data_IF_524512489025
#
_entry.id   IF_524512489025
#
_cell.length_a   1.000
_cell.length_b   1.000
_cell.length_c   1.000
_cell.angle_alpha   90.00
_cell.angle_beta   90.00
_cell.angle_gamma   90.00
#
_symmetry.space_group_name_H-M   'P 1'
#
loop_
_entity.id
_entity.type
_entity.pdbx_description
1 polymer ?
#
# COMPACT_ATOMS: atom_id res chain seq x y z
N UNK A 1 38.26 35.34 13.13
CA UNK A 1 38.21 33.80 14.35
C UNK A 1 38.46 32.65 13.35
N UNK A 2 38.95 32.34 12.89
CA UNK A 2 39.15 30.86 11.76
C UNK A 2 39.00 29.77 13.54
N UNK A 3 38.09 28.75 12.49
CA UNK A 3 37.66 27.73 14.10
C UNK A 3 37.25 26.75 12.94
N UNK A 4 38.22 25.66 12.46
CA UNK A 4 38.18 24.35 12.65
C UNK A 4 36.68 23.92 11.34
N UNK A 5 37.01 24.10 10.12
CA UNK A 5 36.53 22.63 9.52
C UNK A 5 37.18 21.17 9.73
N UNK A 6 36.68 20.27 9.62
CA UNK A 6 36.89 18.89 10.45
C UNK A 6 37.89 18.47 8.62
N UNK A 7 38.96 18.31 9.43
CA UNK A 7 40.18 17.40 8.63
C UNK A 7 40.10 16.24 8.01
N UNK A 8 38.27 15.35 8.30
CA UNK A 8 37.87 14.29 7.45
C UNK A 8 37.13 14.98 6.03
N UNK A 9 36.57 15.94 6.01
CA UNK A 9 36.27 16.37 4.90
C UNK A 9 37.21 16.61 3.46
N UNK A 10 38.42 16.87 3.73
CA UNK A 10 39.51 17.64 2.78
C UNK A 10 40.32 16.01 2.47
N UNK A 11 40.46 14.98 3.35
CA UNK A 11 41.35 14.16 2.81
C UNK A 11 40.11 13.15 2.07
N UNK A 12 38.74 13.08 2.32
CA UNK A 12 37.75 12.67 1.42
C UNK A 12 38.07 13.05 -0.41
N UNK A 13 37.67 14.80 -0.57
CA UNK A 13 38.19 15.08 -1.87
C UNK A 13 38.89 15.00 -2.44
N UNK A 14 40.22 15.12 -1.51
CA UNK A 14 41.59 14.23 -2.43
C UNK A 14 41.75 13.15 -2.91
N UNK A 15 40.98 12.58 -2.13
CA UNK A 15 40.59 10.52 -2.97
C UNK A 15 40.01 11.18 -3.50
N UNK A 16 39.12 11.65 -4.12
CA UNK A 16 38.22 11.62 -5.06
C UNK A 16 38.69 12.44 -6.64
N UNK A 17 39.80 13.33 -6.35
CA UNK A 17 40.23 13.61 -7.73
C UNK A 17 41.73 12.60 -8.30
N UNK A 18 41.81 11.65 -7.63
CA UNK A 18 43.86 10.92 -7.78
C UNK A 18 43.19 9.85 -8.55
N UNK A 19 41.37 9.58 -8.67
CA UNK A 19 41.29 8.75 -9.40
C UNK A 19 40.62 8.69 -10.35
N UNK A 20 41.31 9.14 -11.80
CA UNK A 20 41.10 9.38 -12.89
C UNK A 20 40.40 7.53 -13.35
N UNK A 21 39.57 8.10 -14.26
CA UNK A 21 38.45 7.02 -15.34
C UNK A 21 37.80 5.95 -14.29
N UNK A 22 36.68 6.37 -14.12
CA UNK A 22 35.59 5.91 -13.63
C UNK A 22 34.53 4.71 -14.88
N UNK A 23 35.19 3.42 -15.26
CA UNK A 23 34.62 2.64 -16.16
C UNK A 23 34.02 1.30 -15.47
N UNK A 24 34.64 1.27 -14.31
CA UNK A 24 34.41 0.15 -13.07
C UNK A 24 34.20 -0.05 -12.41
N UNK A 25 33.09 0.52 -11.47
CA UNK A 25 32.33 0.10 -9.95
C UNK A 25 31.86 -1.12 -10.14
N UNK A 26 33.12 -1.75 -9.14
CA UNK A 26 33.16 -2.73 -8.61
C UNK A 26 31.99 -3.30 -7.83
N UNK A 27 30.32 -3.63 -8.34
CA UNK A 27 29.53 -3.24 -7.56
C UNK A 27 29.60 -4.31 -6.35
N UNK A 28 30.24 -5.34 -7.08
CA UNK A 28 30.55 -6.84 -5.84
C UNK A 28 31.25 -5.99 -4.50
N UNK A 29 32.32 -4.96 -4.71
CA UNK A 29 32.70 -4.36 -3.84
C UNK A 29 31.51 -3.80 -3.08
N UNK A 30 30.93 -2.70 -3.47
CA UNK A 30 29.46 -2.14 -2.67
C UNK A 30 28.28 -3.14 -1.73
N UNK A 31 28.38 -4.06 -2.74
CA UNK A 31 26.93 -5.03 -2.08
C UNK A 31 27.90 -5.56 -0.77
N UNK A 32 28.70 -6.06 -0.80
CA UNK A 32 30.03 -7.13 0.23
C UNK A 32 30.24 -6.39 1.13
N UNK A 33 30.11 -4.71 1.05
CA UNK A 33 30.49 -3.71 2.10
C UNK A 33 29.17 -3.28 2.83
N UNK A 34 27.78 -3.45 2.25
CA UNK A 34 26.43 -3.11 2.67
C UNK A 34 26.37 -4.14 3.42
N UNK A 35 26.63 -5.69 3.33
CA UNK A 35 26.19 -6.78 3.92
C UNK A 35 26.85 -6.95 5.03
N UNK A 36 28.37 -6.55 4.62
CA UNK A 36 29.30 -6.52 6.32
C UNK A 36 28.77 -5.00 7.22
N UNK A 37 28.30 -4.31 6.53
CA UNK A 37 27.61 -3.19 7.81
C UNK A 37 26.16 -3.73 8.27
N UNK A 38 25.45 -4.02 7.65
CA UNK A 38 24.39 -4.66 8.48
C UNK A 38 24.60 -6.20 9.20
N UNK A 39 25.46 -6.94 9.04
CA UNK A 39 25.58 -8.06 9.78
C UNK A 39 26.78 -7.27 11.42
N UNK A 40 27.40 -6.55 11.06
CA UNK A 40 27.91 -6.09 12.24
C UNK A 40 26.80 -4.89 12.91
N UNK A 41 26.25 -4.21 12.47
CA UNK A 41 24.61 -3.57 13.16
C UNK A 41 24.03 -4.74 13.66
N UNK A 42 23.14 -6.04 13.65
CA UNK A 42 22.72 -6.92 13.56
C UNK A 42 23.94 -7.57 14.79
N UNK A 43 24.89 -7.33 15.01
CA UNK A 43 25.79 -7.88 16.29
C UNK A 43 25.89 -7.28 17.44
N UNK A 44 25.62 -5.97 17.11
CA UNK A 44 25.24 -4.77 17.94
C UNK A 44 23.94 -4.87 18.51
N UNK A 45 22.85 -5.43 18.01
CA UNK A 45 21.73 -5.42 18.34
C UNK A 45 21.47 -6.49 19.51
N UNK A 46 22.30 -7.81 19.20
CA UNK A 46 22.35 -9.29 20.05
C UNK A 46 23.08 -9.01 20.89
N UNK A 47 24.26 -7.99 20.70
CA UNK A 47 24.94 -8.03 22.29
C UNK A 47 24.30 -6.88 23.31
N UNK A 48 22.86 -6.14 22.47
CA UNK A 48 21.92 -5.61 23.57
C UNK A 48 20.73 -6.58 24.26
N UNK A 49 20.52 -7.40 23.15
CA UNK A 49 19.33 -8.45 23.97
C UNK A 49 20.22 -9.20 24.95
N UNK A 50 21.37 -9.50 25.12
CA UNK A 50 22.40 -10.46 26.11
C UNK A 50 22.34 -9.76 27.50
N UNK A 51 22.31 -8.79 27.43
CA UNK A 51 22.34 -7.80 28.50
C UNK A 51 21.21 -7.65 29.16
N UNK A 52 20.23 -8.31 28.40
CA UNK A 52 18.52 -7.97 28.61
C UNK A 52 18.23 -9.57 29.42
N UNK A 53 18.96 -10.32 28.59
CA UNK A 53 18.59 -11.91 29.26
C UNK A 53 18.82 -12.35 30.54
N UNK A 54 20.36 -11.38 31.10
CA UNK A 54 20.81 -11.93 32.09
C UNK A 54 20.05 -11.28 33.11
N UNK A 55 19.63 -10.20 33.27
CA UNK A 55 18.32 -9.86 33.84
C UNK A 55 17.00 -10.47 34.37
N UNK A 56 17.22 -11.49 33.34
CA UNK A 56 15.39 -11.94 33.65
C UNK A 56 15.18 -13.64 33.97
N UNK A 57 17.12 -14.19 34.36
CA UNK A 57 17.14 -15.67 34.68
C UNK A 57 17.51 -15.66 36.06
N UNK A 58 17.06 -14.37 36.78
CA UNK A 58 17.13 -14.47 38.41
C UNK A 58 15.93 -15.12 39.36
N UNK A 59 14.90 -15.16 38.19
CA UNK A 59 13.61 -16.42 38.94
C UNK A 59 13.39 -17.81 38.26
N UNK A 60 13.99 -18.89 39.45
CA UNK A 60 13.25 -19.65 39.73
C UNK A 60 13.28 -21.18 38.34
N UNK A 61 13.87 -22.47 38.85
CA UNK A 61 14.25 -23.64 38.47
C UNK A 61 12.80 -24.51 38.24
N UNK A 62 13.04 -25.68 37.71
CA UNK A 62 11.93 -25.71 37.19
C UNK A 62 11.22 -27.16 37.40
N UNK A 63 9.94 -27.30 36.16
CA UNK A 63 9.04 -28.50 36.39
C UNK A 63 8.87 -28.84 34.89
N UNK A 64 9.33 -30.17 34.95
CA UNK A 64 8.97 -30.65 33.37
C UNK A 64 8.23 -31.02 33.11
N UNK A 65 8.47 -31.09 31.45
CA UNK A 65 7.49 -30.83 30.23
C UNK A 65 6.82 -32.04 30.04
N UNK A 66 5.04 -32.33 29.98
CA UNK A 66 4.34 -33.03 29.74
C UNK A 66 4.27 -33.06 27.71
N UNK A 67 4.44 -33.56 26.57
CA UNK A 67 4.33 -33.57 25.21
C UNK A 67 3.20 -33.83 25.16
N UNK A 68 2.31 -33.00 24.68
CA UNK A 68 1.18 -33.95 23.33
C UNK A 68 1.40 -32.97 22.22
N UNK A 69 1.86 -33.91 21.83
CA UNK A 69 1.86 -33.49 20.23
C UNK A 69 0.22 -33.80 19.11
N UNK A 70 -0.02 -32.53 18.88
CA UNK A 70 -1.17 -31.63 18.22
C UNK A 70 -1.10 -31.67 16.67
N UNK A 71 -0.76 -32.22 15.72
CA UNK A 71 -1.25 -31.98 14.70
C UNK A 71 -2.12 -30.80 13.77
N UNK A 72 -1.35 -29.76 13.32
CA UNK A 72 -2.22 -28.92 12.99
C UNK A 72 -2.08 -28.88 11.30
N UNK A 73 -3.17 -29.71 10.87
CA UNK A 73 -3.73 -29.45 9.62
C UNK A 73 -3.80 -27.85 9.31
N UNK A 74 -3.06 -27.50 8.58
CA UNK A 74 -3.04 -26.03 7.68
C UNK A 74 -4.38 -26.29 6.74
N UNK A 75 -5.19 -25.60 6.42
CA UNK A 75 -6.38 -24.79 5.89
C UNK A 75 -5.39 -24.33 4.81
N UNK A 76 -5.47 -24.67 3.29
CA UNK A 76 -5.23 -23.68 1.90
C UNK A 76 -6.63 -23.35 1.81
N UNK A 77 -6.53 -21.89 1.21
CA UNK A 77 -7.60 -21.22 0.91
C UNK A 77 -7.90 -21.42 0.00
N UNK A 78 -9.28 -21.75 -0.50
CA UNK A 78 -9.71 -22.04 -1.32
C UNK A 78 -10.19 -21.06 -2.64
N UNK A 79 -9.44 -22.08 -3.95
CA UNK A 79 -9.79 -22.00 -5.91
C UNK A 79 -10.63 -20.43 -5.62
N UNK A 80 -9.61 -20.02 -6.13
CA UNK A 80 -10.17 -18.89 -6.90
C UNK A 80 -11.09 -19.63 -8.65
N UNK A 81 -12.88 -19.06 -8.20
CA UNK A 81 -13.73 -19.76 -9.34
C UNK A 81 -13.40 -18.51 -10.55
N UNK A 82 -13.00 -19.05 -11.39
CA UNK A 82 -12.63 -18.73 -13.21
C UNK A 82 -14.51 -18.73 -13.24
N UNK A 83 -14.24 -17.33 -13.51
CA UNK A 83 -15.70 -17.37 -14.56
C UNK A 83 -14.98 -16.94 -16.08
N UNK A 84 -15.51 -18.17 -16.57
CA UNK A 84 -15.19 -17.69 -18.27
C UNK A 84 -16.41 -16.99 -19.08
N UNK A 85 -16.08 -15.41 -19.24
CA UNK A 85 -16.93 -15.32 -19.80
C UNK A 85 -16.77 -15.07 -21.62
N UNK A 86 -17.12 -16.45 -22.23
CA UNK A 86 -17.26 -15.88 -23.47
C UNK A 86 -18.71 -14.71 -23.95
N UNK A 87 -17.91 -14.17 -24.58
CA UNK A 87 -18.68 -12.93 -25.51
C UNK A 87 -19.67 -13.83 -26.69
N UNK A 88 -21.13 -13.37 -26.36
CA UNK A 88 -21.94 -13.37 -27.30
C UNK A 88 -22.98 -12.05 -27.27
N UNK A 89 -23.14 -11.25 -28.14
CA UNK A 89 -24.05 -10.09 -28.32
C UNK A 89 -25.64 -10.77 -28.47
N UNK A 90 -27.17 -9.72 -28.22
CA UNK A 90 -27.82 -10.33 -28.65
C UNK A 90 -29.07 -9.30 -27.67
N UNK A 91 -29.46 -8.43 -28.49
CA UNK A 91 -30.84 -7.47 -28.11
C UNK A 91 -32.16 -8.65 -27.86
N UNK A 92 -32.68 -8.00 -27.11
CA UNK A 92 -34.49 -7.92 -27.20
C UNK A 92 -34.84 -7.41 -26.25
N UNK A 93 -35.91 -6.47 -26.55
CA UNK A 93 -36.88 -5.24 -25.72
C UNK A 93 -38.05 -6.00 -24.87
N UNK A 94 -38.67 -5.41 -24.07
CA UNK A 94 -39.90 -5.62 -23.59
C UNK A 94 -40.54 -6.70 -22.75
N UNK A 95 -41.40 -5.50 -21.54
CA UNK A 95 -42.43 -6.22 -21.21
C UNK A 95 -42.73 -5.82 -19.56
N UNK A 96 -42.50 -4.60 -19.27
CA UNK A 96 -44.12 -4.04 -18.32
C UNK A 96 -44.74 -5.05 -17.68
N UNK A 97 -44.99 -3.97 -16.04
CA UNK A 97 -45.86 -4.28 -15.00
C UNK A 97 -45.91 -4.54 -13.87
N UNK A 98 -46.02 -3.67 -12.91
CA UNK A 98 -46.11 -4.04 -11.63
C UNK A 98 -45.68 -3.34 -10.47
N UNK A 99 -46.12 -2.17 -10.53
CA UNK A 99 -46.82 -1.27 -9.54
C UNK A 99 -46.61 -2.06 -7.93
N UNK A 100 -46.18 -1.16 -6.76
CA UNK A 100 -46.02 -1.30 -5.44
C UNK A 100 -45.80 -0.22 -4.77
N UNK A 101 -46.65 1.05 -4.96
CA UNK A 101 -46.94 2.12 -4.16
C UNK A 101 -46.45 1.98 -2.47
N UNK A 102 -45.55 2.33 -2.13
CA UNK A 102 -46.07 2.05 -0.31
C UNK A 102 -45.81 3.82 0.09
N UNK A 103 -46.80 4.22 0.15
CA UNK A 103 -46.81 6.09 0.68
C UNK A 103 -46.04 6.55 2.10
N UNK A 104 -45.55 7.37 1.69
CA UNK A 104 -45.05 8.40 2.66
C UNK A 104 -46.31 8.70 3.72
N UNK A 105 -45.83 8.48 4.86
CA UNK A 105 -46.54 9.46 6.02
C UNK A 105 -46.44 9.19 7.67
N UNK A 106 -45.94 10.20 8.16
CA UNK A 106 -45.11 9.91 9.84
C UNK A 106 -44.43 11.01 9.85
N UNK A 107 -45.23 12.05 9.92
CA UNK A 107 -44.61 13.46 10.72
C UNK A 107 -44.60 13.08 11.98
N UNK A 108 -43.74 12.87 12.84
CA UNK A 108 -43.59 12.53 13.97
C UNK A 108 -41.84 13.59 14.66
N UNK A 109 -42.65 14.51 15.06
CA UNK A 109 -41.33 15.92 16.06
C UNK A 109 -40.96 14.75 16.86
N UNK A 110 -39.85 14.42 16.81
CA UNK A 110 -38.64 14.02 17.96
C UNK A 110 -37.62 14.87 17.79
N UNK A 111 -37.28 15.75 18.26
CA UNK A 111 -35.84 16.48 18.01
C UNK A 111 -34.68 15.79 17.93
N UNK A 112 -34.07 15.98 17.06
CA UNK A 112 -32.77 16.01 16.43
C UNK A 112 -31.73 15.92 18.13
N UNK A 113 -31.80 15.15 18.42
CA UNK A 113 -30.41 14.64 18.98
C UNK A 113 -29.46 14.63 17.89
N UNK A 114 -28.32 15.94 17.60
CA UNK A 114 -27.32 15.39 17.11
C UNK A 114 -26.70 14.43 17.72
N UNK A 115 -26.56 13.23 17.89
CA UNK A 115 -25.61 12.55 18.00
C UNK A 115 -24.47 12.58 17.22
N UNK A 116 -24.10 13.43 17.02
CA UNK A 116 -22.33 13.51 16.60
C UNK A 116 -21.59 12.46 16.99
N UNK A 117 -21.31 11.35 16.29
CA UNK A 117 -20.42 10.25 16.88
C UNK A 117 -19.01 11.07 17.27
N UNK A 118 -18.64 11.25 18.55
CA UNK A 118 -17.12 11.70 19.18
C UNK A 118 -16.33 11.27 18.70
N UNK A 119 -15.01 11.27 18.99
CA UNK A 119 -13.92 10.59 18.91
C UNK A 119 -13.15 10.60 19.97
N UNK A 120 -13.08 9.54 20.55
CA UNK A 120 -12.13 9.59 21.84
C UNK A 120 -10.64 9.41 21.70
N UNK A 121 -9.73 10.12 21.87
CA UNK A 121 -8.56 10.42 21.43
C UNK A 121 -7.38 9.82 22.76
N UNK A 122 -6.74 8.70 22.46
CA UNK A 122 -5.42 8.23 23.43
C UNK A 122 -4.17 8.37 23.10
N UNK A 123 -3.86 8.92 23.42
CA UNK A 123 -2.10 9.40 23.16
C UNK A 123 -0.78 8.03 24.10
N UNK A 124 -0.51 6.32 23.79
CA UNK A 124 -0.05 5.98 24.34
C UNK A 124 1.49 6.81 25.01
N UNK A 125 1.67 7.31 26.27
CA UNK A 125 3.23 7.08 26.54
C UNK A 125 4.38 6.69 25.71
N UNK A 126 3.97 5.39 25.32
CA UNK A 126 5.19 4.12 24.92
C UNK A 126 5.34 4.83 23.03
N UNK A 127 4.37 5.39 22.70
CA UNK A 127 4.01 5.55 20.83
C UNK A 127 3.69 4.28 20.64
N UNK A 128 3.26 2.93 20.87
CA UNK A 128 2.81 1.85 20.84
C UNK A 128 1.78 1.74 20.50
N UNK A 129 0.55 1.79 19.48
CA UNK A 129 -0.85 1.49 19.64
C UNK A 129 -1.02 -0.06 18.99
N UNK A 130 -1.31 -0.61 19.71
CA UNK A 130 -2.25 -1.50 19.38
C UNK A 130 -3.65 -1.61 18.80
N UNK A 131 -4.42 -1.88 17.47
CA UNK A 131 -5.56 -2.12 17.42
C UNK A 131 -6.11 -4.04 18.01
N UNK A 132 -6.91 -4.11 18.54
CA UNK A 132 -7.59 -5.49 18.96
C UNK A 132 -9.19 -5.81 18.47
N UNK A 133 -9.61 -6.95 17.82
CA UNK A 133 -10.54 -6.97 17.33
C UNK A 133 -11.35 -7.33 18.81
N UNK A 134 -13.01 -7.65 18.21
CA UNK A 134 -13.64 -8.09 19.25
C UNK A 134 -13.75 -9.52 20.27
N UNK A 135 -12.57 -10.18 19.48
CA UNK A 135 -12.06 -10.73 20.27
C UNK A 135 -11.07 -10.83 21.14
N UNK A 136 -10.35 -9.70 21.35
CA UNK A 136 -9.21 -9.57 21.70
C UNK A 136 -7.77 -9.52 21.80
N UNK A 137 -7.70 -10.58 19.97
CA UNK A 137 -6.65 -10.53 19.45
C UNK A 137 -6.28 -9.49 18.88
N UNK A 138 -4.65 -8.93 18.86
CA UNK A 138 -4.32 -7.88 18.47
C UNK A 138 -4.04 -7.85 16.59
N UNK A 139 -4.88 -6.85 16.10
CA UNK A 139 -4.77 -7.41 14.58
C UNK A 139 -3.72 -6.10 13.63
N UNK A 140 -3.66 -4.79 14.69
CA UNK A 140 -2.86 -3.78 14.13
C UNK A 140 -2.07 -3.70 15.68
N UNK A 141 -0.26 -3.41 14.79
CA UNK A 141 0.52 -2.74 15.96
C UNK A 141 1.50 -1.67 15.17
N UNK A 142 1.73 -0.43 16.01
CA UNK A 142 2.74 0.14 15.47
C UNK A 142 3.88 -0.08 16.22
N UNK A 143 4.74 0.26 14.93
CA UNK A 143 6.33 -0.36 15.59
C UNK A 143 7.22 1.14 14.39
N UNK A 144 8.11 1.81 15.65
CA UNK A 144 9.00 2.69 14.78
C UNK A 144 10.01 2.21 13.93
N UNK A 145 9.93 2.86 12.48
CA UNK A 145 11.04 2.02 11.64
C UNK A 145 12.14 3.41 11.96
N UNK A 146 13.33 3.13 11.81
CA UNK A 146 14.41 3.58 11.95
C UNK A 146 15.29 3.63 10.90
N UNK A 147 15.19 3.34 9.48
CA UNK A 147 15.27 2.72 8.54
C UNK A 147 15.63 3.89 7.70
N UNK A 148 17.19 4.20 7.36
CA UNK A 148 17.33 5.76 6.74
C UNK A 148 16.87 5.28 5.16
N UNK A 149 16.28 6.29 5.01
CA UNK A 149 15.78 6.24 3.58
C UNK A 149 16.77 5.87 2.40
N UNK A 150 16.95 4.67 1.72
CA UNK A 150 18.01 4.19 0.88
C UNK A 150 18.42 5.36 -0.49
N UNK A 151 19.13 6.14 0.07
CA UNK A 151 20.14 7.25 -1.42
C UNK A 151 20.26 6.01 -2.52
N UNK A 152 18.98 6.96 -4.04
CA UNK A 152 18.89 6.11 -4.91
C UNK A 152 20.32 6.69 -5.68
N UNK A 153 21.08 5.22 -6.11
CA UNK A 153 21.89 5.20 -7.19
C UNK A 153 21.62 5.27 -8.35
N UNK A 154 22.43 5.65 -9.52
CA UNK A 154 22.27 6.38 -10.67
C UNK A 154 21.90 5.41 -11.71
N UNK A 155 22.03 3.66 -11.14
CA UNK A 155 21.32 2.65 -11.90
C UNK A 155 20.19 2.00 -11.60
N UNK A 156 19.99 2.63 -10.13
CA UNK A 156 18.00 2.80 -9.71
C UNK A 156 17.47 3.49 -10.24
N UNK A 157 17.81 4.66 -10.30
CA UNK A 157 17.56 5.62 -11.23
C UNK A 157 17.06 5.76 -12.97
N UNK A 158 18.30 5.32 -13.39
CA UNK A 158 18.22 4.58 -14.71
C UNK A 158 17.00 3.48 -15.17
N UNK A 159 17.20 2.37 -13.61
CA UNK A 159 16.11 1.22 -14.22
C UNK A 159 14.46 2.01 -14.06
N UNK A 160 14.13 3.11 -13.25
CA UNK A 160 13.06 3.06 -12.90
C UNK A 160 12.37 4.04 -14.47
N UNK A 161 13.07 4.93 -14.91
CA UNK A 161 13.21 5.55 -16.01
C UNK A 161 12.51 5.21 -17.29
N UNK A 162 13.56 3.93 -17.54
CA UNK A 162 13.05 2.59 -18.25
C UNK A 162 12.32 2.16 -17.92
N UNK A 163 11.69 1.31 -16.91
CA UNK A 163 10.61 1.04 -16.72
C UNK A 163 9.31 1.89 -16.49
N UNK A 164 9.19 2.90 -16.61
CA UNK A 164 8.64 4.36 -17.10
C UNK A 164 8.26 4.38 -18.19
N UNK A 165 8.80 4.36 -18.82
CA UNK A 165 9.15 4.49 -20.65
C UNK A 165 9.01 3.30 -20.81
N UNK A 166 8.29 2.31 -20.62
CA UNK A 166 7.78 0.53 -21.44
C UNK A 166 6.66 0.95 -21.04
N UNK A 167 6.13 1.43 -19.68
CA UNK A 167 5.12 1.08 -18.80
C UNK A 167 4.49 2.47 -19.92
N UNK A 168 4.37 3.36 -20.15
CA UNK A 168 3.84 4.56 -20.98
C UNK A 168 3.52 3.71 -22.46
N UNK A 169 4.41 2.95 -22.69
CA UNK A 169 4.05 1.92 -24.22
C UNK A 169 2.76 0.96 -24.47
N UNK A 170 2.99 0.62 -22.97
CA UNK A 170 1.63 -0.43 -22.74
C UNK A 170 0.45 0.49 -22.72
N UNK A 171 0.47 1.47 -21.64
CA UNK A 171 -0.79 2.49 -21.29
C UNK A 171 -0.91 3.07 -22.82
N UNK A 172 -0.42 3.50 -23.75
CA UNK A 172 -0.93 3.90 -24.85
C UNK A 172 -1.80 2.85 -25.97
N UNK A 173 -1.49 1.80 -25.27
CA UNK A 173 -2.08 0.45 -26.38
C UNK A 173 -3.47 0.13 -25.53
N UNK A 174 -4.08 0.78 -24.02
CA UNK A 174 -4.66 0.83 -23.66
C UNK A 174 -5.64 1.34 -23.32
N UNK A 175 -7.10 1.22 -23.86
CA UNK A 175 -8.25 2.19 -23.20
C UNK A 175 -8.45 2.26 -21.84
N UNK A 176 -9.09 2.96 -21.21
CA UNK A 176 -9.83 3.31 -19.71
C UNK A 176 -10.21 1.80 -19.06
N UNK A 177 -9.69 0.98 -17.90
CA UNK A 177 -9.80 0.54 -17.56
C UNK A 177 -9.61 -0.68 -17.80
N UNK A 178 -8.18 -0.86 -18.96
CA UNK A 178 -7.87 -1.78 -19.28
C UNK A 178 -6.67 -2.34 -18.43
N UNK A 179 -6.50 -4.15 -18.76
CA UNK A 179 -4.71 -4.03 -18.23
C UNK A 179 -4.53 -4.65 -19.21
N UNK A 180 -3.16 -4.75 -19.55
CA UNK A 180 -1.96 -5.58 -19.95
C UNK A 180 -1.07 -6.10 -19.00
N UNK A 181 -0.42 -7.68 -19.13
CA UNK A 181 1.17 -8.11 -18.71
C UNK A 181 1.80 -7.55 -19.66
N UNK A 182 3.20 -7.32 -19.44
CA UNK A 182 4.06 -7.16 -20.38
C UNK A 182 5.88 -7.74 -20.20
N UNK A 183 6.18 -7.74 -20.84
CA UNK A 183 7.60 -8.44 -20.75
C UNK A 183 8.80 -7.38 -21.67
N UNK A 184 9.49 -7.01 -20.84
CA UNK A 184 10.67 -6.05 -21.61
C UNK A 184 12.24 -7.01 -22.05
N UNK A 185 12.41 -7.28 -23.13
CA UNK A 185 13.39 -7.98 -23.66
C UNK A 185 14.39 -6.43 -24.25
N UNK A 186 14.59 -5.56 -23.80
CA UNK A 186 16.05 -4.95 -23.66
C UNK A 186 17.64 -5.56 -22.76
N UNK A 187 18.26 -4.81 -23.81
CA UNK A 187 19.75 -5.33 -22.73
C UNK A 187 20.12 -4.76 -21.88
N UNK A 188 19.87 -3.78 -22.09
CA UNK A 188 20.05 -2.73 -21.29
C UNK A 188 19.56 -2.89 -19.69
N UNK A 189 17.97 -2.63 -19.91
CA UNK A 189 16.84 -2.92 -18.84
C UNK A 189 17.12 -4.26 -17.87
N UNK A 190 17.51 -5.47 -19.20
CA UNK A 190 17.58 -6.71 -18.20
C UNK A 190 19.20 -6.83 -17.09
N UNK A 191 20.16 -5.92 -18.02
CA UNK A 191 21.28 -5.96 -17.46
C UNK A 191 20.63 -5.07 -15.86
N UNK A 192 20.58 -4.25 -15.89
CA UNK A 192 19.88 -3.34 -14.55
C UNK A 192 19.05 -3.84 -13.86
N UNK A 193 18.24 -4.82 -14.08
CA UNK A 193 16.82 -5.36 -13.22
C UNK A 193 17.84 -6.63 -12.59
N UNK A 194 18.78 -7.33 -13.57
CA UNK A 194 19.80 -8.57 -13.02
C UNK A 194 20.46 -7.94 -11.65
N UNK A 195 21.64 -6.52 -11.63
CA UNK A 195 22.33 -6.12 -11.51
C UNK A 195 21.80 -5.56 -9.99
N UNK A 196 20.53 -5.20 -9.75
CA UNK A 196 19.79 -4.38 -8.88
C UNK A 196 18.82 -5.88 -8.36
N UNK A 197 18.99 -6.95 -8.74
CA UNK A 197 18.18 -8.02 -8.10
C UNK A 197 16.81 -8.31 -7.94
N UNK A 198 15.88 -7.19 -9.01
CA UNK A 198 14.86 -7.26 -9.28
C UNK A 198 14.58 -8.77 -10.10
N UNK A 199 15.36 -9.06 -11.12
CA UNK A 199 15.12 -9.74 -12.16
C UNK A 199 14.35 -9.48 -13.61
N UNK A 200 14.44 -10.38 -14.43
CA UNK A 200 13.48 -10.24 -15.22
C UNK A 200 12.15 -10.58 -15.41
N UNK A 201 11.25 -9.45 -14.70
CA UNK A 201 9.77 -9.61 -14.04
C UNK A 201 8.71 -9.41 -15.57
N UNK A 202 7.80 -10.32 -15.29
CA UNK A 202 6.46 -9.97 -15.59
C UNK A 202 6.11 -8.59 -15.30
N UNK A 203 5.94 -7.99 -15.68
CA UNK A 203 4.92 -6.41 -15.57
C UNK A 203 3.68 -6.37 -15.44
N UNK A 204 2.76 -5.29 -14.74
CA UNK A 204 1.71 -4.97 -15.20
C UNK A 204 1.00 -3.50 -15.18
N UNK A 205 0.55 -3.06 -16.21
CA UNK A 205 0.09 -1.71 -16.62
C UNK A 205 -1.38 -1.67 -16.89
N UNK A 206 -1.93 -0.60 -16.07
CA UNK A 206 -3.43 -0.31 -15.93
C UNK A 206 -3.89 1.01 -15.99
N UNK A 207 -4.35 1.36 -17.11
CA UNK A 207 -4.98 2.52 -17.16
C UNK A 207 -5.83 3.18 -16.51
N UNK A 208 -5.68 3.32 -15.53
CA UNK A 208 -7.01 3.78 -14.40
C UNK A 208 -8.14 4.87 -15.04
N UNK A 209 -8.98 4.30 -15.38
CA UNK A 209 -10.34 5.24 -15.24
C UNK A 209 -10.82 5.94 -14.36
N UNK A 210 -11.09 7.25 -15.07
CA UNK A 210 -11.61 8.23 -14.39
C UNK A 210 -12.96 8.63 -14.08
N UNK A 211 -13.62 8.40 -12.74
CA UNK A 211 -15.00 8.66 -12.51
C UNK A 211 -15.34 10.20 -12.57
N UNK A 212 -16.14 10.56 -12.88
CA UNK A 212 -16.77 12.32 -12.49
C UNK A 212 -18.20 12.14 -11.32
N UNK A 213 -18.90 10.70 -11.46
CA UNK A 213 -19.84 10.45 -10.76
C UNK A 213 -19.71 8.90 -9.99
N UNK A 214 -20.40 9.48 -8.79
CA UNK A 214 -20.01 8.80 -7.40
C UNK A 214 -20.36 7.15 -7.93
N UNK A 215 -22.13 7.12 -8.08
CA UNK A 215 -22.46 6.04 -8.30
C UNK A 215 -22.05 5.13 -9.16
N UNK A 216 -21.38 5.45 -10.86
CA UNK A 216 -20.69 4.91 -11.78
C UNK A 216 -19.03 4.13 -11.05
N UNK A 217 -18.22 5.21 -10.30
CA UNK A 217 -17.22 4.53 -9.18
C UNK A 217 -17.64 4.07 -8.40
N UNK A 218 -18.74 3.53 -7.60
CA UNK A 218 -19.08 2.61 -6.95
C UNK A 218 -19.84 1.18 -7.49
N UNK A 219 -20.61 1.66 -8.60
CA UNK A 219 -20.95 0.37 -9.35
C UNK A 219 -19.60 -0.35 -9.87
N UNK A 220 -18.71 0.13 -10.52
CA UNK A 220 -17.61 -0.13 -10.93
C UNK A 220 -16.29 -1.07 -9.85
N UNK A 221 -16.41 -0.50 -8.92
CA UNK A 221 -15.57 -1.20 -7.52
C UNK A 221 -16.40 -2.17 -7.26
N UNK A 222 -17.55 -2.21 -7.05
CA UNK A 222 -18.28 -4.06 -7.00
C UNK A 222 -18.47 -4.48 -7.69
N UNK A 223 -18.00 -4.21 -9.27
CA UNK A 223 -18.25 -5.34 -10.59
C UNK A 223 -16.58 -5.85 -10.23
N UNK A 224 -15.77 -5.14 -10.22
CA UNK A 224 -14.28 -5.27 -10.60
C UNK A 224 -13.50 -5.68 -9.20
N UNK A 225 -14.13 -5.84 -7.93
CA UNK A 225 -13.87 -6.37 -6.63
C UNK A 225 -14.81 -6.58 -5.85
N UNK A 226 -14.93 -7.10 -4.47
CA UNK A 226 -15.23 -6.83 -3.38
C UNK A 226 -14.32 -5.94 -2.29
N UNK A 227 -14.20 -4.52 -3.20
CA UNK A 227 -13.47 -3.62 -2.75
C UNK A 227 -14.55 -2.61 -2.13
N UNK A 228 -14.31 -2.04 -0.90
CA UNK A 228 -14.57 -1.25 0.05
C UNK A 228 -15.05 -0.14 -0.65
N UNK A 229 -15.88 0.58 -1.19
CA UNK A 229 -16.12 2.12 -1.29
C UNK A 229 -16.80 2.91 -0.18
N UNK A 230 -17.04 2.84 0.73
CA UNK A 230 -17.55 3.58 1.86
C UNK A 230 -17.20 4.71 2.62
N UNK A 231 -16.16 5.25 1.58
CA UNK A 231 -16.26 7.04 1.11
C UNK A 231 -17.78 7.33 0.79
N UNK A 232 -18.10 8.20 1.16
CA UNK A 232 -19.80 8.72 0.75
C UNK A 232 -19.54 9.36 0.05
N UNK A 233 -20.72 9.84 -1.10
CA UNK A 233 -20.38 11.25 -1.70
C UNK A 233 -20.58 12.44 -1.40
N UNK A 234 -20.56 12.67 0.42
CA UNK A 234 -20.73 14.35 0.50
C UNK A 234 -20.16 13.77 2.18
N UNK A 235 -19.16 14.17 2.16
CA UNK A 235 -18.55 14.30 3.71
C UNK A 235 -19.33 15.45 4.84
N UNK A 236 -19.33 14.84 6.45
CA UNK A 236 -19.98 15.45 6.83
C UNK A 236 -19.91 16.83 7.42
N UNK A 237 -18.82 17.37 6.61
CA UNK A 237 -18.34 19.43 6.76
C UNK A 237 -18.95 19.41 5.13
N UNK A 238 -19.68 18.96 4.00
CA UNK A 238 -19.95 19.04 2.93
C UNK A 238 -19.37 19.29 2.39
N UNK A 239 -18.04 18.58 2.03
CA UNK A 239 -17.63 18.28 0.65
C UNK A 239 -17.95 16.99 0.05
N UNK A 240 -17.89 17.88 -1.33
CA UNK A 240 -19.00 16.75 -2.47
C UNK A 240 -17.80 16.11 -3.30
N UNK A 241 -18.29 14.78 -3.75
CA UNK A 241 -17.50 14.02 -3.97
C UNK A 241 -17.36 14.79 -5.76
N UNK A 242 -16.10 14.55 -6.69
CA UNK A 242 -15.70 15.33 -7.61
C UNK A 242 -15.39 14.88 -8.08
N UNK A 243 -14.61 12.99 -8.40
CA UNK A 243 -13.87 12.69 -9.32
C UNK A 243 -13.52 11.64 -8.09
N UNK A 244 -12.96 10.26 -9.07
CA UNK A 244 -12.45 9.26 -8.48
C UNK A 244 -11.99 8.24 -9.42
N UNK A 245 -10.71 7.60 -8.70
CA UNK A 245 -10.18 6.47 -9.79
C UNK A 245 -9.74 5.25 -9.32
N UNK A 246 -9.03 4.32 -9.74
CA UNK A 246 -8.65 2.76 -8.91
C UNK A 246 -6.84 2.42 -9.56
N UNK A 247 -6.22 1.87 -9.05
CA UNK A 247 -5.56 1.19 -9.13
C UNK A 247 -5.62 -0.32 -9.26
N UNK A 248 -5.72 -1.12 -10.40
CA UNK A 248 -5.76 -2.32 -10.56
C UNK A 248 -4.14 -2.97 -9.98
N UNK A 249 -4.88 -4.41 -8.76
CA UNK A 249 -4.02 -5.25 -8.54
C UNK A 249 -3.47 -5.74 -9.16
N UNK A 250 -1.89 -6.39 -9.05
CA UNK A 250 -1.48 -7.66 -10.09
C UNK A 250 -2.28 -9.23 -10.08
N UNK A 251 -2.98 -9.34 -10.85
CA UNK A 251 -3.23 -10.60 -10.98
C UNK A 251 -2.45 -12.15 -9.96
N UNK A 252 -1.61 -11.71 -10.56
CA UNK A 252 -0.57 -12.84 -10.43
C UNK A 252 0.53 -12.56 -9.84
N UNK A 253 0.99 -13.26 -8.78
CA UNK A 253 2.38 -13.14 -8.00
C UNK A 253 3.81 -13.96 -8.82
N UNK A 254 5.01 -14.07 -8.40
CA UNK A 254 6.25 -14.66 -8.95
C UNK A 254 6.07 -15.70 -8.72
N UNK A 255 5.32 -16.65 -7.48
CA UNK A 255 5.03 -17.84 -7.31
C UNK A 255 3.79 -18.46 -7.86
N UNK A 256 2.60 -18.35 -8.20
CA UNK A 256 1.57 -18.71 -8.89
C UNK A 256 2.31 -18.93 -10.11
N UNK A 257 1.42 -20.19 -11.15
CA UNK A 257 2.07 -20.54 -12.04
C UNK A 257 1.34 -19.83 -13.64
N UNK A 258 0.34 -19.03 -13.57
CA UNK A 258 -0.25 -18.82 -14.51
C UNK A 258 0.91 -17.35 -14.84
N UNK A 259 1.50 -16.75 -13.70
CA UNK A 259 2.56 -15.93 -13.65
C UNK A 259 3.66 -15.98 -14.46
N UNK A 260 4.46 -17.43 -14.39
CA UNK A 260 5.40 -18.41 -14.71
C UNK A 260 5.37 -18.89 -16.40
N UNK A 261 3.91 -19.41 -16.57
CA UNK A 261 3.56 -19.28 -18.03
C UNK A 261 3.44 -18.51 -18.78
N UNK A 262 3.00 -17.68 -18.54
CA UNK A 262 2.95 -16.28 -19.57
C UNK A 262 4.25 -15.55 -19.56
N UNK A 263 4.94 -15.92 -18.56
CA UNK A 263 6.24 -15.27 -18.81
C UNK A 263 6.97 -16.00 -19.85
N UNK A 264 7.02 -17.37 -19.67
CA UNK A 264 7.70 -18.15 -20.07
C UNK A 264 7.30 -17.83 -22.05
N UNK A 265 5.93 -17.65 -22.23
CA UNK A 265 5.25 -17.34 -23.51
C UNK A 265 6.03 -15.89 -23.87
N UNK A 266 6.43 -15.13 -23.24
CA UNK A 266 6.55 -14.12 -23.33
C UNK A 266 7.99 -14.08 -24.00
N UNK A 267 8.88 -14.83 -23.17
CA UNK A 267 10.62 -15.36 -23.22
C UNK A 267 10.69 -16.04 -24.70
N UNK A 268 9.36 -17.17 -25.10
CA UNK A 268 9.53 -17.50 -26.86
C UNK A 268 9.22 -16.81 -27.81
N UNK A 269 8.29 -15.59 -27.10
CA UNK A 269 7.71 -14.61 -28.27
C UNK A 269 9.33 -14.03 -28.55
N UNK A 270 10.00 -13.39 -27.36
CA UNK A 270 11.12 -12.51 -27.59
C UNK A 270 12.37 -13.40 -28.38
N UNK A 271 12.67 -14.37 -28.13
CA UNK A 271 14.12 -15.34 -28.50
C UNK A 271 13.77 -15.59 -30.04
N UNK A 272 12.30 -15.64 -30.61
CA UNK A 272 12.25 -16.06 -31.85
C UNK A 272 12.18 -15.00 -32.78
N UNK A 273 11.85 -13.68 -32.06
CA UNK A 273 11.48 -12.46 -32.94
C UNK A 273 12.79 -12.03 -33.41
N UNK A 274 12.47 -12.02 -34.97
CA UNK A 274 13.49 -11.04 -35.63
C UNK A 274 13.54 -9.68 -35.86
N UNK A 275 12.52 -8.97 -35.51
CA UNK A 275 12.44 -7.42 -36.02
C UNK A 275 13.40 -6.73 -35.02
N UNK A 276 13.91 -6.98 -34.03
CA UNK A 276 14.14 -6.34 -32.91
C UNK A 276 13.18 -5.67 -31.88
N UNK A 277 12.23 -6.19 -31.64
CA UNK A 277 11.07 -5.68 -30.69
C UNK A 277 11.43 -6.03 -29.46
N UNK A 278 10.97 -5.09 -28.81
CA UNK A 278 11.34 -4.69 -27.03
C UNK A 278 10.51 -4.86 -26.32
N UNK A 279 8.98 -4.79 -26.85
CA UNK A 279 7.99 -5.03 -25.60
C UNK A 279 7.56 -5.90 -25.95
N UNK A 280 6.84 -6.80 -25.25
CA UNK A 280 5.41 -7.90 -25.16
C UNK A 280 4.78 -7.84 -24.41
N UNK A 281 3.31 -7.92 -25.22
CA UNK A 281 2.63 -7.45 -24.00
C UNK A 281 1.06 -8.40 -24.46
N UNK A 282 0.54 -8.69 -23.33
CA UNK A 282 -0.85 -8.85 -23.71
C UNK A 282 -1.98 -9.36 -23.02
N UNK A 283 -2.90 -8.03 -23.08
CA UNK A 283 -4.42 -7.63 -22.67
C UNK A 283 -4.57 -9.24 -21.74
N UNK A 284 -4.74 -8.49 -20.33
CA UNK A 284 -5.54 -9.17 -19.40
C UNK A 284 -6.57 -8.52 -18.57
N UNK A 285 -7.27 -9.72 -17.90
CA UNK A 285 -8.93 -9.01 -17.31
C UNK A 285 -8.40 -8.30 -15.92
N UNK A 286 -9.07 -7.63 -15.66
CA UNK A 286 -8.43 -6.94 -14.37
C UNK A 286 -9.97 -7.48 -13.62
N UNK A 287 -9.61 -8.12 -12.39
CA UNK A 287 -10.15 -9.19 -11.47
C UNK A 287 -9.82 -8.89 -9.90
N UNK A 288 -8.87 -7.21 -9.59
CA UNK A 288 -8.71 -7.12 -8.33
C UNK A 288 -8.46 -5.87 -8.17
N UNK A 289 -8.64 -4.60 -7.24
CA UNK A 289 -8.27 -3.45 -6.96
C UNK A 289 -7.40 -3.65 -5.80
N UNK A 290 -6.43 -2.62 -6.52
CA UNK A 290 -5.18 -2.22 -5.57
C UNK A 290 -5.23 -1.35 -4.27
N UNK A 291 -5.93 -0.18 -5.12
CA UNK A 291 -6.39 1.05 -4.25
C UNK A 291 -7.19 2.29 -4.92
N UNK A 292 -8.26 2.95 -4.35
CA UNK A 292 -8.70 3.91 -5.05
C UNK A 292 -8.25 5.02 -4.31
N UNK A 293 -8.13 6.28 -5.53
CA UNK A 293 -8.29 7.80 -5.20
C UNK A 293 -9.41 8.42 -5.05
N UNK A 294 -10.00 9.48 -4.46
CA UNK A 294 -11.14 9.89 -4.61
C UNK A 294 -10.73 11.26 -4.26
N UNK A 295 -11.13 12.16 -5.25
CA UNK A 295 -11.54 14.33 -4.60
C UNK A 295 -12.39 14.43 -4.44
N UNK A 296 -12.37 14.96 -3.34
CA UNK A 296 -14.02 16.33 -2.95
C UNK A 296 -13.47 17.63 -2.89
N UNK A 297 -14.67 18.26 -3.49
CA UNK A 297 -14.21 19.65 -3.45
C UNK A 297 -15.42 20.44 -2.74
N UNK A 298 -15.22 21.59 -2.14
CA UNK A 298 -16.18 22.78 -1.36
C UNK A 298 -15.24 23.66 -1.80
N UNK A 299 -16.04 24.62 -2.13
CA UNK A 299 -15.48 26.14 -2.93
C UNK A 299 -13.92 26.08 -3.46
N UNK A 300 -13.35 26.70 -2.97
CA UNK A 300 -11.72 26.67 -3.88
C UNK A 300 -11.19 25.87 -2.61
N UNK A 301 -11.51 24.94 -2.20
CA UNK A 301 -11.13 23.58 -1.37
C UNK A 301 -10.86 22.33 -2.26
N UNK A 302 -9.88 21.68 -2.21
CA UNK A 302 -9.89 19.91 -2.71
C UNK A 302 -9.37 19.02 -1.44
N UNK A 303 -9.88 17.97 -1.08
CA UNK A 303 -9.54 16.56 -0.38
C UNK A 303 -9.38 15.45 -1.28
N UNK A 304 -7.93 15.16 -1.35
CA UNK A 304 -7.59 14.61 -1.97
C UNK A 304 -7.40 12.75 -1.40
N UNK A 305 -8.07 11.85 -1.13
CA UNK A 305 -7.67 10.37 -0.33
C UNK A 305 -7.18 9.34 -1.06
N UNK A 306 -6.66 8.54 -0.75
CA UNK A 306 -5.92 7.52 -1.25
C UNK A 306 -6.35 6.15 0.06
N UNK A 307 -7.49 5.51 -0.69
CA UNK A 307 -7.79 4.35 0.36
C UNK A 307 -7.08 2.43 -0.98
N UNK A 308 -6.64 2.27 0.39
CA UNK A 308 -6.35 1.07 -0.18
C UNK A 308 -6.88 -0.20 1.53
N UNK A 309 -6.43 -1.46 0.78
CA UNK A 309 -7.52 -2.36 1.89
C UNK A 309 -6.39 -3.62 1.78
N UNK A 310 -6.26 -4.89 2.96
CA UNK A 310 -5.22 -5.74 2.44
C UNK A 310 -6.07 -7.01 3.74
N UNK A 311 -6.29 -8.34 3.08
CA UNK A 311 -6.57 -8.99 3.88
C UNK A 311 -6.27 -9.52 4.78
N UNK A 312 -7.03 -9.59 5.86
CA UNK A 312 -6.44 -10.18 7.19
C UNK A 312 -6.01 -11.52 7.34
N UNK A 313 -4.66 -11.96 7.07
CA UNK A 313 -3.89 -13.24 7.14
C UNK A 313 -3.78 -13.90 8.45
N UNK A 314 -4.37 -13.26 10.12
CA UNK A 314 -4.70 -13.79 10.70
C UNK A 314 -3.40 -13.89 12.12
N UNK A 315 -1.95 -13.18 11.52
CA UNK A 315 -1.17 -12.23 12.45
C UNK A 315 -1.63 -10.67 12.30
N UNK A 316 -0.49 -10.24 13.48
CA UNK A 316 -0.78 -9.14 13.79
C UNK A 316 0.19 -8.07 12.43
N UNK A 317 -0.86 -7.43 11.81
CA UNK A 317 -0.35 -6.35 10.61
C UNK A 317 0.44 -5.30 11.40
N UNK A 318 1.68 -5.41 11.03
CA UNK A 318 2.57 -4.15 11.55
C UNK A 318 2.36 -2.71 10.71
N UNK A 319 2.44 -1.48 11.05
CA UNK A 319 2.79 -0.36 10.69
C UNK A 319 3.79 0.62 11.38
N UNK A 320 4.63 0.75 10.72
CA UNK A 320 5.43 1.95 10.53
C UNK A 320 4.93 3.22 11.09
N UNK A 321 5.52 4.12 11.58
CA UNK A 321 6.11 5.26 12.54
C UNK A 321 7.52 5.62 12.15
N UNK A 322 7.52 6.74 11.48
CA UNK A 322 8.80 6.89 10.50
C UNK A 322 9.45 8.38 11.72
N UNK A 323 10.53 8.59 11.24
CA UNK A 323 10.83 9.14 12.51
C UNK A 323 10.55 10.76 11.79
N UNK A 324 9.98 11.50 13.15
CA UNK A 324 9.62 12.53 13.13
C UNK A 324 7.74 12.36 13.16
N UNK A 325 6.98 11.38 12.51
CA UNK A 325 5.32 10.97 12.91
C UNK A 325 5.11 10.79 14.65
N UNK A 326 3.98 11.04 14.80
CA UNK A 326 3.53 11.00 15.56
C UNK A 326 2.00 9.85 15.67
N UNK A 327 1.65 9.55 16.73
CA UNK A 327 0.40 8.19 16.10
C UNK A 327 -0.26 8.77 17.45
N UNK A 328 -1.36 8.56 17.46
CA UNK A 328 -3.48 8.59 17.70
C UNK A 328 -3.88 7.49 17.31
N UNK A 329 -4.34 6.73 18.84
CA UNK A 329 -5.33 5.83 19.05
C UNK A 329 -6.79 6.72 19.32
N UNK A 330 -7.22 6.03 17.70
CA UNK A 330 -8.78 7.15 17.51
C UNK A 330 -9.86 5.94 17.56
N UNK A 331 -10.61 6.16 19.17
CA UNK A 331 -12.25 5.22 19.57
C UNK A 331 -13.01 6.21 18.80
N UNK A 332 -14.16 6.08 17.80
CA UNK A 332 -15.40 5.92 17.51
C UNK A 332 -16.47 5.85 18.68
N UNK A 333 -17.35 6.97 19.35
CA UNK A 333 -17.93 6.62 20.62
C UNK A 333 -19.27 6.44 19.64
N UNK A 334 -19.83 5.49 20.20
CA UNK A 334 -21.42 4.74 19.52
C UNK A 334 -20.76 3.50 18.95
N UNK A 335 -19.95 3.12 18.31
CA UNK A 335 -19.33 1.90 17.64
C UNK A 335 -18.47 1.32 17.69
N UNK A 336 -17.55 1.66 18.72
CA UNK A 336 -17.06 0.83 19.28
C UNK A 336 -15.39 0.81 18.46
N UNK A 337 -15.66 0.72 17.47
CA UNK A 337 -14.32 1.02 16.36
C UNK A 337 -13.28 1.67 16.72
N UNK A 338 -12.27 0.84 16.48
CA UNK A 338 -10.78 1.44 17.02
C UNK A 338 -9.97 1.58 15.74
N UNK A 339 -9.14 3.04 15.69
CA UNK A 339 -8.45 3.26 14.06
C UNK A 339 -7.11 3.92 15.32
N UNK A 340 -5.97 3.58 14.40
CA UNK A 340 -4.59 4.19 14.41
C UNK A 340 -4.35 5.44 13.10
N UNK A 341 -4.32 7.24 13.70
CA UNK A 341 -3.76 8.09 13.01
C UNK A 341 -2.41 8.11 13.06
N UNK A 342 -1.74 8.24 12.14
CA UNK A 342 -0.33 8.60 12.11
C UNK A 342 -0.09 9.86 11.37
N UNK A 343 -0.40 10.93 11.80
CA UNK A 343 -0.10 12.61 11.64
C UNK A 343 1.81 12.48 10.78
N UNK A 344 1.20 13.36 9.30
CA UNK A 344 2.82 13.33 8.99
C UNK A 344 3.88 14.32 9.96
N UNK A 345 5.16 13.80 9.45
CA UNK A 345 6.20 14.14 9.93
C UNK A 345 6.14 15.69 9.55
N UNK A 346 6.79 16.35 10.60
CA UNK A 346 7.15 18.02 10.67
C UNK A 346 8.31 18.13 9.93
N UNK A 347 9.07 17.45 9.31
CA UNK A 347 10.18 17.62 9.01
C UNK A 347 10.58 18.19 7.59
N UNK A 348 10.85 19.66 7.64
CA UNK A 348 10.66 20.11 5.92
C UNK A 348 11.83 19.55 5.02
N UNK A 349 10.95 18.88 3.81
CA UNK A 349 11.97 18.64 2.77
C UNK A 349 11.77 16.84 2.56
N UNK A 350 11.28 16.04 3.52
CA UNK A 350 10.81 14.61 3.41
C UNK A 350 9.94 14.62 2.39
N UNK A 351 9.78 14.48 0.88
CA UNK A 351 9.20 14.04 0.59
C UNK A 351 9.03 12.15 -0.31
N UNK A 352 7.96 12.18 0.40
CA UNK A 352 8.16 10.44 1.02
C UNK A 352 6.63 9.89 1.84
N UNK A 353 6.28 8.89 1.88
CA UNK A 353 5.47 8.47 3.32
C UNK A 353 5.21 9.01 4.61
N UNK A 354 6.50 9.24 4.70
CA UNK A 354 6.52 9.76 5.55
C UNK A 354 5.70 11.66 6.27
N UNK A 355 5.53 12.48 4.87
CA UNK A 355 4.67 13.85 4.31
C UNK A 355 3.11 13.28 4.77
N UNK A 356 2.79 12.40 4.69
CA UNK A 356 1.34 11.93 4.82
C UNK A 356 0.93 11.63 6.19
N UNK A 357 -0.27 12.27 6.26
CA UNK A 357 -1.08 11.42 7.27
C UNK A 357 -1.88 10.55 6.87
N UNK A 358 -2.11 9.35 7.92
CA UNK A 358 -2.54 8.19 7.39
C UNK A 358 -3.76 7.74 8.72
N UNK A 359 -4.17 7.17 8.31
CA UNK A 359 -5.41 6.22 9.00
C UNK A 359 -5.23 4.95 8.97
N UNK A 360 -5.51 4.03 9.40
CA UNK A 360 -5.38 2.38 9.51
C UNK A 360 -6.71 2.26 10.68
N UNK A 361 -7.81 1.83 9.92
CA UNK A 361 -8.38 0.42 11.10
C UNK A 361 -8.61 -1.11 10.42
N UNK A 362 -9.44 -1.87 11.19
CA UNK A 362 -9.38 -3.26 11.16
C UNK A 362 -11.12 -2.91 10.74
N UNK A 363 -11.13 -3.77 9.52
CA UNK A 363 -13.06 -4.54 9.55
C UNK A 363 -13.45 -5.78 9.64
N UNK A 364 -13.90 -6.22 10.70
CA UNK A 364 -14.36 -7.54 11.12
C UNK A 364 -15.22 -8.20 10.58
N UNK A 365 -15.97 -7.25 10.31
CA UNK A 365 -16.66 -7.96 8.66
C UNK A 365 -16.55 -8.64 7.61
N UNK A 366 -15.59 -8.19 7.30
CA UNK A 366 -14.67 -8.28 5.67
C UNK A 366 -12.96 -8.58 6.27
N UNK A 367 -13.07 -9.07 7.51
CA UNK A 367 -11.51 -9.03 7.78
C UNK A 367 -10.39 -8.79 6.84
N UNK A 368 -10.69 -7.33 6.56
CA UNK A 368 -9.59 -6.79 5.94
C UNK A 368 -8.95 -5.65 7.09
N UNK A 369 -7.88 -5.20 6.43
CA UNK A 369 -7.11 -4.26 7.59
C UNK A 369 -7.19 -3.02 6.22
N UNK A 370 -7.69 -2.06 6.68
CA UNK A 370 -7.97 -1.05 5.86
C UNK A 370 -7.13 0.28 5.85
N UNK A 371 -6.72 1.19 5.02
CA UNK A 371 -6.04 2.31 5.47
C UNK A 371 -6.39 3.63 4.54
N UNK A 372 -6.26 4.80 5.13
CA UNK A 372 -6.99 6.01 4.25
C UNK A 372 -5.42 6.86 4.29
N UNK A 373 -5.06 7.64 3.16
CA UNK A 373 -3.83 8.66 3.28
C UNK A 373 -4.18 9.63 2.58
N UNK A 374 -3.80 11.04 2.87
CA UNK A 374 -3.80 12.39 2.25
C UNK A 374 -3.45 12.55 1.30
N UNK A 375 -3.57 13.59 0.12
CA UNK A 375 -2.35 13.77 -1.24
C UNK A 375 -0.92 14.05 -0.30
N UNK A 376 0.20 13.83 -1.08
CA UNK A 376 1.73 13.84 -0.85
C UNK A 376 1.78 15.50 -0.57
N UNK A 377 0.67 16.03 -1.38
CA UNK A 377 1.11 17.71 -1.41
C UNK A 377 0.11 18.38 -1.00
N UNK A 378 -0.74 17.97 -0.24
CA UNK A 378 -2.13 18.43 0.35
C UNK A 378 -2.09 17.87 1.93
N UNK A 379 -1.80 18.06 2.75
CA UNK A 379 -1.92 17.25 3.91
C UNK A 379 -2.88 17.68 4.66
N UNK A 380 -3.72 17.20 5.12
CA UNK A 380 -5.51 17.62 5.96
C UNK A 380 -4.90 17.93 7.03
N UNK A 381 -5.78 18.84 7.20
CA UNK A 381 -5.65 19.25 8.88
C UNK A 381 -6.17 17.84 10.01
N UNK A 382 -5.88 18.16 11.07
CA UNK A 382 -6.02 16.80 11.79
C UNK A 382 -7.88 16.91 12.36
N UNK A 383 -8.06 18.26 12.40
CA UNK A 383 -10.13 18.40 12.56
C UNK A 383 -10.73 17.69 10.95
N UNK A 384 -10.01 17.85 9.91
CA UNK A 384 -10.51 16.97 8.93
C UNK A 384 -10.19 15.87 8.60
N UNK A 385 -9.16 15.13 9.18
CA UNK A 385 -9.67 13.74 9.54
C UNK A 385 -10.11 13.07 10.29
N UNK A 386 -10.45 13.86 11.40
CA UNK A 386 -11.49 13.35 12.23
C UNK A 386 -12.70 13.71 11.48
N UNK A 387 -13.29 14.70 10.43
CA UNK A 387 -14.46 14.27 10.11
C UNK A 387 -15.13 13.31 8.99
N UNK A 388 -13.81 13.34 8.14
CA UNK A 388 -13.73 12.24 7.50
C UNK A 388 -13.78 10.86 7.98
N UNK A 389 -12.80 10.72 9.37
CA UNK A 389 -13.18 9.42 10.54
C UNK A 389 -14.25 9.35 10.69
N UNK A 390 -15.16 10.60 11.17
CA UNK A 390 -16.81 10.10 11.87
C UNK A 390 -17.32 9.86 10.12
N UNK A 391 -17.07 10.03 9.52
CA UNK A 391 -18.02 9.87 8.07
C UNK A 391 -18.13 8.21 7.51
N UNK A 392 -16.74 7.00 7.89
CA UNK A 392 -16.95 6.15 7.42
C UNK A 392 -16.50 4.83 8.68
N UNK A 393 -16.16 5.55 9.60
CA UNK A 393 -15.62 4.43 10.83
C UNK A 393 -17.32 4.48 11.47
N UNK A 394 -18.21 3.44 10.43
CA UNK A 394 -19.31 3.43 11.29
C UNK A 394 -19.72 2.21 12.08
#
# INVERSE_FOLDING_TARGET
>A
MVGQRSCVEEKMIKKMDALGNCDELDVKAAVMNRVRAIHDQQKTMDGEMTNLRDELESFGEPGAPVMQTQEKTIPLPSKFRKRLLSGVSAAILLGMIGFGAFQLSGLGSLTERDSQSAIDITKPSDGAITLVNSGGKAVVKTVHYNTPVPSTSPAIEKYLSLLATYKEQVLAHLNAGEMAAYYVNDTEFTKLAKGLGYGNQLQFAFSSPVYSKYQDFVKELKGTGDFWPELPSILANGYEFEYATFKAAPPYWPIDKEYKEMLEQFQKKAKVDKTGQKLFMEKIAVNAIESAEVSYHKEDQTIELSLSQSAYMGGITQVSILEGQTAEKWSVTGTGKEAVFIAAGTEKGSKGWSSQNRLYWYDEASQTIRSLNDGLNNSLTREQWQVIANSFIR
#
